data_IF_931520912018
#
_entry.id   IF_931520912018
#
_cell.length_a   1.000
_cell.length_b   1.000
_cell.length_c   1.000
_cell.angle_alpha   90.00
_cell.angle_beta   90.00
_cell.angle_gamma   90.00
#
_symmetry.space_group_name_H-M   'P 1'
#
loop_
_entity.id
_entity.type
_entity.pdbx_description
1 polymer ?
#
# COMPACT_ATOMS: atom_id res chain seq x y z
N UNK A 1 -4.78 16.71 0.77
CA UNK A 1 -3.32 16.70 0.48
C UNK A 1 -2.86 15.22 0.07
N UNK A 2 -1.89 15.02 -0.75
CA UNK A 2 -1.71 14.22 -1.26
C UNK A 2 -0.28 13.75 -0.55
N UNK A 3 -0.61 12.28 0.04
CA UNK A 3 0.68 11.64 0.65
C UNK A 3 1.12 9.73 0.15
N UNK A 4 2.31 9.93 -0.22
CA UNK A 4 3.01 8.76 -0.40
C UNK A 4 3.80 7.94 0.55
N UNK A 5 3.01 6.49 0.75
CA UNK A 5 3.70 5.89 1.70
C UNK A 5 4.83 4.89 1.16
N UNK A 6 6.12 4.87 1.84
CA UNK A 6 7.09 4.26 1.11
C UNK A 6 6.89 3.07 2.21
N UNK A 7 7.13 1.80 1.66
CA UNK A 7 6.68 0.45 2.92
C UNK A 7 7.55 -0.35 2.22
N UNK A 8 8.14 -1.40 2.95
CA UNK A 8 8.75 -3.10 2.18
C UNK A 8 7.38 -3.46 2.30
N UNK A 9 6.51 -3.41 3.12
CA UNK A 9 5.25 -4.32 3.31
C UNK A 9 4.10 -3.34 3.20
N UNK A 10 3.12 -4.23 2.65
CA UNK A 10 1.26 -3.91 2.80
C UNK A 10 0.98 -4.90 2.69
N UNK A 11 -0.23 -4.86 3.96
CA UNK A 11 -0.92 -6.29 4.50
C UNK A 11 -1.88 -6.66 3.12
N UNK A 12 -1.28 -7.15 2.09
CA UNK A 12 -1.98 -7.34 1.01
C UNK A 12 -1.65 -8.60 0.37
N UNK A 13 -1.73 -9.01 -0.89
CA UNK A 13 -0.97 -9.77 -1.68
C UNK A 13 -0.71 -11.07 -1.31
N UNK A 14 -0.78 -11.39 -0.35
CA UNK A 14 -0.01 -12.49 0.26
C UNK A 14 0.93 -12.34 1.23
N UNK A 15 1.07 -11.25 1.78
CA UNK A 15 1.96 -10.66 2.44
C UNK A 15 1.49 -10.03 4.16
N UNK A 16 1.72 -10.62 4.99
CA UNK A 16 0.87 -10.41 6.29
C UNK A 16 1.81 -10.61 7.61
N UNK A 17 1.90 -9.64 8.33
CA UNK A 17 3.00 -9.08 9.33
C UNK A 17 2.65 -7.75 9.56
N UNK A 18 3.11 -7.76 11.19
CA UNK A 18 2.76 -6.04 11.97
C UNK A 18 3.27 -5.01 11.03
N UNK A 19 4.20 -4.89 10.41
CA UNK A 19 4.52 -3.64 9.45
C UNK A 19 3.75 -3.53 7.98
N UNK A 20 3.04 -4.15 7.88
CA UNK A 20 2.30 -4.30 6.54
C UNK A 20 1.15 -3.47 7.06
N UNK A 21 0.57 -4.55 7.97
CA UNK A 21 -0.91 -3.63 9.01
C UNK A 21 -0.69 -2.68 9.44
N UNK A 22 0.39 -2.31 9.42
CA UNK A 22 0.66 -0.86 10.19
C UNK A 22 0.63 0.01 9.11
N UNK A 23 1.28 -0.41 7.99
CA UNK A 23 0.95 0.67 6.55
C UNK A 23 -0.48 0.35 5.92
N UNK A 24 -0.87 -0.12 6.13
CA UNK A 24 -2.48 -0.75 5.60
C UNK A 24 -3.19 0.14 5.95
N UNK A 25 -3.30 -0.24 7.87
CA UNK A 25 -3.57 0.74 8.48
C UNK A 25 -3.80 2.30 8.67
N UNK A 26 -2.75 3.11 8.42
CA UNK A 26 -2.12 4.08 8.55
C UNK A 26 -3.01 4.85 6.90
N UNK A 27 -2.46 4.33 6.13
CA UNK A 27 -3.10 4.65 4.55
C UNK A 27 -4.60 5.08 4.72
N UNK A 28 -5.08 3.81 4.68
CA UNK A 28 -7.24 3.98 4.74
C UNK A 28 -7.16 5.09 5.69
N UNK A 29 -6.62 4.76 7.00
CA UNK A 29 -7.34 6.09 8.03
C UNK A 29 -7.07 7.48 7.39
N UNK A 30 -5.59 7.48 6.52
CA UNK A 30 -5.70 9.04 6.10
C UNK A 30 -6.69 9.22 4.67
N UNK A 31 -7.34 7.93 3.94
CA UNK A 31 -7.75 7.77 3.03
C UNK A 31 -9.05 8.58 3.69
N UNK A 32 -9.46 8.07 4.91
CA UNK A 32 -10.78 7.99 5.34
C UNK A 32 -10.78 10.00 5.83
N UNK A 33 -9.62 10.23 6.10
CA UNK A 33 -9.63 11.97 6.46
C UNK A 33 -9.79 12.80 5.00
N UNK A 34 -9.99 12.18 3.71
CA UNK A 34 -10.09 12.95 2.90
C UNK A 34 -8.55 13.04 2.46
N UNK A 35 -7.59 12.39 2.65
CA UNK A 35 -6.16 12.84 1.61
C UNK A 35 -6.27 11.83 0.29
N UNK A 36 -5.34 12.08 -0.63
CA UNK A 36 -4.99 11.50 -1.65
C UNK A 36 -3.97 10.40 -1.22
N UNK A 37 -4.03 9.00 -1.16
CA UNK A 37 -3.06 8.43 -0.67
C UNK A 37 -2.91 7.40 -1.70
N UNK A 38 -1.26 7.69 -2.07
CA UNK A 38 -0.70 6.32 -2.57
C UNK A 38 0.27 5.49 -1.59
N UNK A 39 0.72 4.24 -2.18
CA UNK A 39 1.61 3.35 -0.91
C UNK A 39 2.70 2.48 -2.16
N UNK A 40 3.82 3.22 -2.38
CA UNK A 40 4.76 2.07 -3.56
C UNK A 40 5.63 1.19 -2.45
N UNK A 41 5.33 0.21 -2.66
CA UNK A 41 6.06 -1.09 -1.93
C UNK A 41 6.29 -2.44 -3.56
N UNK A 42 6.83 -3.75 -2.56
CA UNK A 42 7.56 -4.01 -3.99
C UNK A 42 6.74 -5.59 -4.06
N UNK A 43 6.53 -5.68 -5.49
CA UNK A 43 5.72 -6.62 -6.13
C UNK A 43 5.38 -8.06 -5.47
N UNK A 44 4.35 -8.10 -5.22
CA UNK A 44 4.09 -9.77 -4.94
C UNK A 44 3.66 -10.23 -6.37
N UNK A 45 3.41 -11.90 -5.79
CA UNK A 45 3.29 -12.74 -6.43
C UNK A 45 1.36 -12.36 -6.82
N UNK A 46 1.41 -12.18 -8.40
CA UNK A 46 -0.43 -12.14 -8.27
C UNK A 46 -0.63 -10.98 -8.65
N UNK A 47 0.64 -9.72 -7.90
CA UNK A 47 -0.21 -7.92 -7.74
C UNK A 47 0.55 -7.41 -8.73
N UNK A 48 -0.54 -6.53 -9.52
CA UNK A 48 -0.12 -5.44 -10.80
C UNK A 48 0.72 -4.67 -10.46
N UNK A 49 1.16 -3.92 -11.27
CA UNK A 49 1.81 -2.57 -11.40
C UNK A 49 1.05 -1.58 -10.08
N UNK A 50 0.14 -1.51 -10.66
CA UNK A 50 -0.90 -0.65 -10.10
C UNK A 50 -2.50 -1.17 -9.32
N UNK A 51 -2.93 -0.99 -8.15
CA UNK A 51 -4.02 -1.45 -7.76
C UNK A 51 -4.69 -0.57 -6.76
N UNK A 52 -5.81 -0.66 -6.40
CA UNK A 52 -6.60 0.13 -5.18
C UNK A 52 -6.75 -0.54 -4.14
N UNK A 53 -6.41 -0.60 -2.67
CA UNK A 53 -6.30 -0.99 -1.65
C UNK A 53 -7.36 -0.02 -0.88
N UNK A 54 -8.37 -0.13 -0.46
CA UNK A 54 -9.01 0.43 0.65
C UNK A 54 -9.08 2.09 0.50
N UNK A 55 -9.16 2.36 -0.95
CA UNK A 55 -9.14 3.82 -1.86
C UNK A 55 -7.90 4.37 -1.92
N UNK A 56 -6.43 3.72 -1.37
CA UNK A 56 -5.41 3.95 -1.87
C UNK A 56 -4.48 3.56 -3.22
N UNK A 57 -4.28 4.22 -3.50
CA UNK A 57 -3.21 3.85 -4.81
C UNK A 57 -2.13 3.33 -4.68
N UNK A 58 -2.21 1.83 -4.51
CA UNK A 58 -0.96 0.80 -4.38
C UNK A 58 0.02 0.75 -5.90
N UNK A 59 1.14 0.96 -6.04
CA UNK A 59 2.09 0.81 -6.99
C UNK A 59 3.10 -0.17 -6.68
N UNK A 60 3.22 -1.17 -7.50
CA UNK A 60 4.49 -2.34 -7.28
C UNK A 60 5.63 -2.25 -8.29
N UNK A 61 6.82 -2.24 -7.53
CA UNK A 61 7.81 -2.23 -8.49
C UNK A 61 8.84 -3.62 -7.93
N UNK A 62 9.48 -4.28 -8.90
CA UNK A 62 9.84 -5.45 -9.31
C UNK A 62 10.79 -6.06 -8.09
N UNK A 63 10.99 -6.69 -7.04
CA UNK A 63 12.23 -7.26 -7.00
C UNK A 63 13.30 -7.90 -7.65
N UNK A 64 14.70 -7.26 -8.04
CA UNK A 64 15.47 -7.57 -8.04
C UNK A 64 15.83 -9.45 -7.63
#
# INVERSE_FOLDING_TARGET
>A
MRICLLAGEIFAYGKYGGFGRATRCLGGELVRRGHEVCAIVPRRRRQGPRETLDGMTVWSYPRS
#
